data_IF_211155657409
#
_entry.id   IF_211155657409
#
_cell.length_a   1.000
_cell.length_b   1.000
_cell.length_c   1.000
_cell.angle_alpha   90.00
_cell.angle_beta   90.00
_cell.angle_gamma   90.00
#
_symmetry.space_group_name_H-M   'P 1'
#
loop_
_entity.id
_entity.type
_entity.pdbx_description
1 polymer ?
#
# COMPACT_ATOMS: atom_id res chain seq x y z
N UNK A 1 12.07 23.70 -2.22
CA UNK A 1 12.36 22.48 -1.61
C UNK A 1 11.66 21.86 -1.66
N UNK A 2 11.24 20.76 -2.43
CA UNK A 2 9.90 19.58 -2.73
C UNK A 2 9.13 19.80 -1.49
N UNK A 3 7.79 19.97 -1.92
CA UNK A 3 6.85 19.74 -0.96
C UNK A 3 6.52 18.15 -0.65
N UNK A 4 6.26 17.97 0.50
CA UNK A 4 5.58 16.11 0.84
C UNK A 4 4.57 16.18 1.63
N UNK A 5 3.53 15.67 1.35
CA UNK A 5 2.62 15.37 1.55
C UNK A 5 2.24 14.07 2.44
N UNK A 6 1.78 13.50 3.50
CA UNK A 6 1.87 12.20 4.38
C UNK A 6 0.41 12.07 4.79
N UNK A 7 -0.22 11.13 4.16
CA UNK A 7 -1.73 10.87 4.68
C UNK A 7 -2.09 9.14 5.36
N UNK A 8 -2.58 8.64 6.52
CA UNK A 8 -3.10 7.70 6.97
C UNK A 8 -4.67 8.04 6.80
N UNK A 9 -4.99 6.41 6.40
CA UNK A 9 -6.54 6.14 6.24
C UNK A 9 -7.02 5.05 6.76
N UNK A 10 -7.93 5.15 7.81
CA UNK A 10 -8.36 3.72 8.54
C UNK A 10 -8.99 2.86 7.48
N UNK A 11 -8.81 1.61 7.94
CA UNK A 11 -9.72 0.22 7.06
C UNK A 11 -10.60 0.03 8.05
N UNK A 12 -11.82 -0.44 7.46
CA UNK A 12 -12.79 -1.27 8.61
C UNK A 12 -12.49 -2.47 8.28
N UNK A 13 -12.67 -3.31 9.05
CA UNK A 13 -12.81 -4.95 9.15
C UNK A 13 -12.99 -5.39 7.81
N UNK A 14 -12.20 -6.16 6.96
CA UNK A 14 -12.99 -6.78 5.81
C UNK A 14 -13.03 -5.63 4.87
N UNK A 15 -12.77 -4.67 5.21
CA UNK A 15 -12.64 -3.55 3.84
C UNK A 15 -11.83 -4.11 2.51
N UNK A 16 -10.67 -4.11 3.17
CA UNK A 16 -9.69 -4.93 2.00
C UNK A 16 -9.15 -6.17 2.44
N UNK A 17 -9.41 -7.45 1.41
CA UNK A 17 -8.77 -8.31 2.17
C UNK A 17 -7.73 -8.86 2.53
N UNK A 18 -7.22 -9.81 3.12
CA UNK A 18 -6.34 -10.08 3.83
C UNK A 18 -5.34 -9.99 2.69
N UNK A 19 -3.59 -9.96 2.90
CA UNK A 19 -2.63 -9.30 2.05
C UNK A 19 -1.67 -10.49 2.06
N UNK A 20 -0.63 -10.37 1.27
CA UNK A 20 0.59 -11.13 1.53
C UNK A 20 2.00 -10.16 1.40
N UNK A 21 2.52 -10.31 2.39
CA UNK A 21 4.40 -9.76 2.41
C UNK A 21 4.84 -11.06 2.67
N UNK A 22 6.10 -10.40 1.56
CA UNK A 22 7.09 -11.49 1.87
C UNK A 22 8.11 -11.45 0.37
N UNK A 23 9.13 -11.96 0.31
CA UNK A 23 10.12 -11.89 -0.84
C UNK A 23 10.07 -13.80 -1.37
N UNK A 24 9.53 -13.79 -2.64
CA UNK A 24 9.98 -15.24 -3.41
C UNK A 24 11.52 -15.81 -2.91
N UNK A 25 11.42 -16.99 -2.84
CA UNK A 25 12.42 -17.57 -2.14
C UNK A 25 13.84 -17.28 -2.96
N UNK A 26 14.86 -18.05 -2.06
CA UNK A 26 16.13 -18.61 -1.96
C UNK A 26 15.99 -19.71 -2.45
N UNK A 27 15.44 -20.48 -4.03
CA UNK A 27 15.39 -21.62 -3.99
C UNK A 27 16.10 -23.05 -3.98
N UNK A 28 17.69 -22.55 -3.29
CA UNK A 28 18.50 -23.53 -2.92
C UNK A 28 18.00 -24.03 -1.56
N UNK A 29 17.13 -23.18 -0.76
CA UNK A 29 17.12 -23.12 0.93
C UNK A 29 15.74 -23.80 1.10
N UNK A 30 14.93 -23.38 -0.19
CA UNK A 30 13.31 -24.24 0.43
C UNK A 30 12.36 -22.88 1.29
N UNK A 31 12.86 -21.98 1.83
CA UNK A 31 12.47 -20.85 2.61
C UNK A 31 11.68 -20.02 1.83
N UNK A 32 10.47 -20.16 1.98
CA UNK A 32 9.42 -19.48 1.36
C UNK A 32 8.94 -18.61 2.66
N UNK A 33 8.60 -17.15 2.97
CA UNK A 33 8.19 -16.48 3.83
C UNK A 33 7.21 -15.69 3.01
N UNK A 34 6.47 -15.94 2.74
CA UNK A 34 4.97 -15.02 2.78
C UNK A 34 4.51 -15.31 3.48
N UNK A 35 3.74 -14.26 4.17
CA UNK A 35 3.16 -14.11 5.41
C UNK A 35 1.56 -13.42 5.12
N UNK A 36 0.67 -13.83 5.43
CA UNK A 36 -0.51 -13.49 5.39
C UNK A 36 -0.47 -12.20 6.29
N UNK A 37 -1.56 -11.51 6.12
CA UNK A 37 -1.61 -10.06 6.76
C UNK A 37 -2.79 -9.67 6.98
N UNK A 38 -4.19 -8.97 7.87
CA UNK A 38 -5.16 -8.28 8.19
C UNK A 38 -5.02 -6.63 7.78
N UNK A 39 -5.41 -5.89 6.34
CA UNK A 39 -5.40 -4.98 6.82
C UNK A 39 -6.23 -4.08 7.24
N UNK A 40 -4.82 -3.08 8.26
CA UNK A 40 -6.17 -2.53 9.40
C UNK A 40 -6.01 -0.78 8.88
N UNK A 41 -5.19 -0.37 8.07
CA UNK A 41 -5.01 1.09 7.58
C UNK A 41 -3.86 1.41 6.50
N UNK A 42 -4.13 2.00 5.83
CA UNK A 42 -3.20 2.34 4.51
C UNK A 42 -2.31 3.74 4.25
N UNK A 43 -1.26 3.61 4.01
CA UNK A 43 -0.49 5.14 4.28
C UNK A 43 -0.19 5.74 2.53
N UNK A 44 -0.31 7.13 1.85
CA UNK A 44 0.20 7.41 1.12
C UNK A 44 0.81 8.67 1.56
N UNK A 45 2.05 8.99 0.39
CA UNK A 45 3.22 9.79 0.31
C UNK A 45 2.83 10.44 -1.16
N UNK A 46 2.99 11.89 -1.24
CA UNK A 46 2.94 12.36 -2.50
C UNK A 46 3.95 13.63 -2.15
N UNK A 47 4.69 13.53 -3.15
CA UNK A 47 5.44 14.70 -3.44
C UNK A 47 5.46 15.83 -4.58
N UNK A 48 5.47 17.23 -4.34
CA UNK A 48 5.18 17.95 -5.24
C UNK A 48 3.33 17.57 -6.11
N UNK A 49 2.52 17.43 -5.10
CA UNK A 49 0.84 16.96 -5.36
C UNK A 49 1.25 15.58 -6.23
N UNK A 50 2.07 14.75 -6.30
CA UNK A 50 2.33 13.73 -7.01
C UNK A 50 2.13 12.49 -6.08
N UNK A 51 1.16 11.36 -6.61
CA UNK A 51 1.32 10.08 -5.53
C UNK A 51 2.77 9.45 -5.73
N UNK A 52 3.41 9.06 -4.41
CA UNK A 52 5.16 8.71 -5.04
C UNK A 52 5.05 7.16 -4.20
N UNK A 53 3.80 6.96 -3.39
CA UNK A 53 4.13 5.71 -2.60
C UNK A 53 2.97 5.40 -1.95
N UNK A 54 2.44 4.28 -1.79
CA UNK A 54 1.20 3.91 -0.89
C UNK A 54 1.73 2.36 0.06
N UNK A 55 1.33 2.28 1.00
CA UNK A 55 1.78 0.87 1.96
C UNK A 55 0.48 0.66 2.46
N UNK A 56 0.02 -0.30 2.77
CA UNK A 56 -1.04 -1.06 3.42
C UNK A 56 -0.31 -1.72 4.40
N UNK A 57 -1.23 -0.92 5.38
CA UNK A 57 -0.60 -2.00 6.92
C UNK A 57 -1.35 -2.85 7.73
N UNK A 58 -0.73 -4.22 8.54
CA UNK A 58 -2.04 -5.01 9.32
C UNK A 58 -0.94 -5.67 10.36
N UNK A 59 -1.83 -6.12 11.15
CA UNK A 59 -1.04 -7.76 12.01
C UNK A 59 -0.95 -8.89 11.18
N UNK A 60 -0.08 -9.58 11.38
CA UNK A 60 0.36 -10.84 10.80
C UNK A 60 -0.93 -12.04 11.04
N UNK A 61 -1.65 -12.54 10.12
CA UNK A 61 -2.85 -13.56 10.35
C UNK A 61 -1.86 -15.18 10.44
N UNK A 62 -2.26 -15.37 11.90
CA UNK A 62 -1.53 -16.51 12.16
C UNK A 62 -2.38 -17.99 11.63
N UNK A 63 -1.94 -19.39 11.12
CA UNK A 63 -2.43 -20.06 10.73
C UNK A 63 -3.96 -20.96 11.48
N UNK A 64 -3.63 -20.34 12.80
CA UNK A 64 -5.28 -20.70 13.71
C UNK A 64 -6.41 -19.00 13.21
N UNK A 65 -5.91 -18.45 12.41
CA UNK A 65 -6.88 -17.14 12.27
C UNK A 65 -6.62 -15.83 13.06
N UNK A 66 -5.90 -15.92 14.22
CA UNK A 66 -5.69 -14.76 15.01
C UNK A 66 -4.74 -13.78 14.67
N UNK A 67 -4.80 -12.88 15.18
CA UNK A 67 -3.53 -12.23 14.51
C UNK A 67 -2.54 -12.22 15.53
N UNK A 68 -1.44 -12.12 14.92
CA UNK A 68 0.36 -12.08 15.35
C UNK A 68 1.08 -10.45 15.95
N UNK A 69 1.58 -10.40 16.94
CA UNK A 69 2.37 -8.67 17.20
C UNK A 69 3.07 -8.23 16.26
N UNK A 70 3.45 -9.07 15.16
CA UNK A 70 4.40 -8.24 13.65
C UNK A 70 3.30 -7.73 13.16
N UNK A 71 3.54 -6.39 12.58
CA UNK A 71 2.77 -5.31 11.91
C UNK A 71 3.32 -5.49 10.97
N UNK A 72 2.65 -6.17 9.77
CA UNK A 72 3.35 -6.14 8.35
C UNK A 72 2.87 -5.06 7.40
N UNK A 73 3.63 -4.74 6.08
CA UNK A 73 3.20 -3.87 5.36
C UNK A 73 3.21 -4.58 3.59
N UNK A 74 2.62 -4.31 2.61
CA UNK A 74 2.64 -4.08 1.57
C UNK A 74 2.78 -2.73 0.62
N UNK A 75 4.02 -2.72 -0.20
CA UNK A 75 4.35 -1.38 -0.42
C UNK A 75 4.10 -1.25 -1.81
N UNK A 76 3.43 -0.63 -2.65
CA UNK A 76 3.63 0.05 -3.52
C UNK A 76 4.41 1.75 -4.25
N UNK A 77 5.46 1.11 -4.47
CA UNK A 77 6.71 2.27 -4.67
C UNK A 77 7.49 2.08 -5.98
N UNK A 78 7.33 3.09 -6.73
CA UNK A 78 7.77 3.02 -8.26
C UNK A 78 9.42 3.65 -8.13
N UNK A 79 10.52 3.11 -8.46
CA UNK A 79 11.81 3.85 -8.19
C UNK A 79 11.73 5.02 -9.51
N UNK A 80 12.35 6.02 -9.43
CA UNK A 80 12.84 7.13 -10.23
C UNK A 80 12.60 6.90 -11.53
N UNK A 81 12.93 5.22 -11.85
CA UNK A 81 12.43 5.51 -13.24
C UNK A 81 11.50 4.48 -14.11
N UNK A 82 10.62 4.40 -12.86
CA UNK A 82 9.50 3.76 -13.07
C UNK A 82 8.06 4.41 -13.06
N UNK A 83 8.61 5.46 -12.74
CA UNK A 83 7.44 6.57 -12.41
C UNK A 83 6.34 6.87 -10.94
N UNK A 84 5.83 7.73 -11.33
CA UNK A 84 4.50 7.43 -9.85
C UNK A 84 3.92 6.65 -9.78
N UNK A 85 3.21 6.31 -8.44
CA UNK A 85 2.28 4.96 -8.13
C UNK A 85 1.02 5.05 -9.37
N UNK A 86 0.52 4.03 -10.07
CA UNK A 86 -0.51 4.41 -10.72
C UNK A 86 -1.90 3.86 -9.72
N UNK A 87 -2.77 4.63 -10.47
CA UNK A 87 -4.00 3.76 -9.26
C UNK A 87 -4.68 2.63 -9.74
N UNK A 88 -4.85 2.44 -10.88
CA UNK A 88 -5.30 1.41 -11.67
C UNK A 88 -4.20 -0.34 -10.66
N UNK A 89 -3.24 0.02 -10.45
CA UNK A 89 -1.89 -0.85 -9.54
C UNK A 89 -2.53 -1.30 -8.25
N UNK A 90 -2.95 -0.37 -7.62
CA UNK A 90 -3.74 -0.56 -6.08
C UNK A 90 -5.45 -1.09 -6.21
N UNK A 91 -5.47 -1.74 -5.26
CA UNK A 91 -7.17 -2.12 -4.76
C UNK A 91 -7.80 -1.45 -4.93
N UNK A 92 -8.60 -1.78 -5.38
CA UNK A 92 -9.65 -0.17 -5.81
C UNK A 92 -10.58 0.39 -4.99
N UNK A 93 -10.69 -0.17 -3.78
CA UNK A 93 -10.73 0.81 -2.14
C UNK A 93 -9.91 1.74 -2.12
N UNK A 94 -8.61 1.35 -2.34
CA UNK A 94 -7.41 2.13 -1.99
C UNK A 94 -7.42 3.35 -3.26
N UNK A 95 -7.62 3.34 -4.23
CA UNK A 95 -7.46 3.70 -5.50
C UNK A 95 -8.78 4.78 -5.26
N UNK A 96 -9.82 4.42 -5.19
CA UNK A 96 -10.99 5.09 -4.75
C UNK A 96 -10.87 6.26 -3.95
N UNK A 97 -10.00 5.92 -2.68
CA UNK A 97 -10.19 6.75 -1.13
C UNK A 97 -8.85 7.94 -1.73
N UNK A 98 -8.05 7.62 -2.69
CA UNK A 98 -7.14 8.27 -3.11
C UNK A 98 -7.60 9.55 -4.03
N UNK A 99 -7.91 8.92 -4.70
CA UNK A 99 -9.44 9.52 -5.75
C UNK A 99 -9.44 11.16 -5.40
N UNK A 100 -10.42 10.47 -4.10
CA UNK A 100 -10.91 11.44 -3.29
C UNK A 100 -10.55 12.45 -2.81
N UNK A 101 -9.90 11.95 -1.93
CA UNK A 101 -8.23 12.80 -1.68
C UNK A 101 -8.05 14.17 -2.05
N UNK A 102 -7.28 13.25 -3.47
CA UNK A 102 -6.54 14.31 -4.26
C UNK A 102 -7.35 15.54 -4.95
N UNK A 103 -9.07 14.79 -5.01
CA UNK A 103 -9.90 16.03 -5.47
C UNK A 103 -10.19 17.31 -4.36
N UNK A 104 -10.33 16.84 -2.90
CA UNK A 104 -10.39 17.43 -2.02
C UNK A 104 -9.32 18.56 -1.52
N UNK A 105 -7.71 18.35 -1.95
CA UNK A 105 -6.71 18.65 -1.88
C UNK A 105 -5.66 19.53 -2.78
N UNK A 106 -6.72 18.76 -3.89
CA UNK A 106 -6.10 20.02 -5.11
C UNK A 106 -4.34 18.56 -5.96
N UNK A 107 -4.66 18.06 -5.40
CA UNK A 107 -3.77 17.13 -5.58
C UNK A 107 -3.58 16.78 -7.18
N UNK A 108 -2.38 16.32 -7.94
CA UNK A 108 -2.29 16.22 -9.35
C UNK A 108 -2.21 14.48 -10.14
N UNK A 109 -3.14 14.62 -11.06
CA UNK A 109 -3.25 12.91 -11.46
C UNK A 109 -2.46 12.80 -12.69
N UNK A 110 -1.39 12.64 -12.96
CA UNK A 110 -0.65 12.92 -14.45
C UNK A 110 -1.47 11.87 -15.00
N UNK A 111 -1.12 11.75 -16.58
CA UNK A 111 -1.56 10.69 -17.42
C UNK A 111 -0.97 9.08 -17.04
N UNK A 112 0.35 8.87 -16.66
CA UNK A 112 1.05 7.68 -16.49
C UNK A 112 0.26 7.31 -15.50
N UNK A 113 -0.29 8.10 -14.89
CA UNK A 113 -0.95 7.22 -13.41
C UNK A 113 -2.35 6.81 -13.22
N UNK A 114 -3.17 6.88 -14.49
CA UNK A 114 -4.34 6.24 -14.50
C UNK A 114 -4.29 5.14 -14.71
#
# INVERSE_FOLDING_TARGET
>A
MKDKHHQRFLLKYGELRDMRCGAVTDEAKGIQRVRDFRPTYFTADWTDGVLMQVRVWGPQLLDDGSEGERNLDYRWRNTRDLGPVKYRDLPRIVAERLLEYNAENGFTILPEQQ
#
